data_IF_309417353067
#
_entry.id   IF_309417353067
#
_cell.length_a   1.000
_cell.length_b   1.000
_cell.length_c   1.000
_cell.angle_alpha   90.00
_cell.angle_beta   90.00
_cell.angle_gamma   90.00
#
_symmetry.space_group_name_H-M   'P 1'
#
loop_
_entity.id
_entity.type
_entity.pdbx_description
1 polymer ?
#
# COMPACT_ATOMS: atom_id res chain seq x y z
N UNK A 1 -36.80 15.34 62.00
CA UNK A 1 -36.90 15.04 60.18
C UNK A 1 -36.58 15.67 59.63
N UNK A 2 -36.66 17.40 59.31
CA UNK A 2 -36.28 18.25 58.65
C UNK A 2 -34.62 18.55 57.56
N UNK A 3 -33.48 18.31 59.21
CA UNK A 3 -32.10 18.62 58.77
C UNK A 3 -31.32 17.10 57.82
N UNK A 4 -32.22 16.12 58.27
CA UNK A 4 -31.90 15.04 57.18
C UNK A 4 -31.90 14.96 55.57
N UNK A 5 -33.27 15.86 55.56
CA UNK A 5 -34.14 15.99 54.09
C UNK A 5 -33.01 17.50 53.31
N UNK A 6 -32.85 18.15 54.41
CA UNK A 6 -32.01 19.64 53.58
C UNK A 6 -30.57 18.95 53.16
N UNK A 7 -29.76 17.83 53.91
CA UNK A 7 -28.89 17.60 53.61
C UNK A 7 -28.81 16.62 52.48
N UNK A 8 -29.60 16.03 52.00
CA UNK A 8 -29.85 15.32 50.65
C UNK A 8 -30.22 15.91 49.45
N UNK A 9 -30.88 16.96 50.20
CA UNK A 9 -30.96 17.75 48.95
C UNK A 9 -29.64 18.71 48.58
N UNK A 10 -28.82 19.13 49.31
CA UNK A 10 -27.79 19.76 49.45
C UNK A 10 -26.60 18.64 48.89
N UNK A 11 -26.68 17.40 48.46
CA UNK A 11 -26.11 15.97 48.35
C UNK A 11 -26.05 15.80 46.66
N UNK A 12 -27.02 15.86 45.93
CA UNK A 12 -28.11 15.72 45.05
C UNK A 12 -27.52 16.64 44.28
N UNK A 13 -27.64 18.26 44.90
CA UNK A 13 -27.61 19.52 44.01
C UNK A 13 -26.20 19.61 43.95
N UNK A 14 -25.27 19.35 44.51
CA UNK A 14 -23.64 19.21 44.38
C UNK A 14 -23.76 18.37 43.60
N UNK A 15 -24.01 17.20 43.53
CA UNK A 15 -23.49 15.97 42.49
C UNK A 15 -24.17 16.65 40.70
N UNK A 16 -25.31 16.82 40.96
CA UNK A 16 -25.74 17.27 39.65
C UNK A 16 -24.94 18.37 39.03
N UNK A 17 -24.67 19.41 39.80
CA UNK A 17 -23.47 20.69 39.53
C UNK A 17 -22.83 20.22 39.14
N UNK A 18 -21.50 19.24 39.92
CA UNK A 18 -20.13 18.00 39.42
C UNK A 18 -20.68 17.54 38.03
N UNK A 19 -21.47 17.09 37.78
CA UNK A 19 -21.88 16.21 36.59
C UNK A 19 -21.93 16.97 35.75
N UNK A 20 -22.55 18.26 35.81
CA UNK A 20 -23.43 19.32 34.39
C UNK A 20 -21.45 19.88 34.01
N UNK A 21 -20.71 20.08 35.02
CA UNK A 21 -19.34 20.40 34.91
C UNK A 21 -18.67 19.64 34.45
N UNK A 22 -18.57 19.15 34.14
CA UNK A 22 -17.41 17.68 33.89
C UNK A 22 -18.67 17.66 31.70
N UNK A 23 -19.48 17.24 32.29
CA UNK A 23 -20.37 16.86 30.72
C UNK A 23 -20.38 18.30 29.65
N UNK A 24 -20.25 19.44 30.40
CA UNK A 24 -19.74 21.04 29.73
C UNK A 24 -18.28 20.71 29.14
N UNK A 25 -17.64 20.24 30.20
CA UNK A 25 -15.89 20.04 29.36
C UNK A 25 -15.66 19.30 28.45
N UNK A 26 -16.50 17.94 28.48
CA UNK A 26 -16.38 17.08 27.34
C UNK A 26 -16.89 17.46 26.38
N UNK A 27 -17.92 18.39 26.37
CA UNK A 27 -18.88 18.39 25.39
C UNK A 27 -18.07 19.64 24.47
N UNK A 28 -17.10 20.23 25.21
CA UNK A 28 -15.98 21.50 24.69
C UNK A 28 -14.60 20.23 24.18
N UNK A 29 -14.25 19.62 24.64
CA UNK A 29 -13.72 18.43 24.10
C UNK A 29 -13.10 18.15 22.58
N UNK A 30 -14.55 17.60 22.73
CA UNK A 30 -15.69 16.94 21.71
C UNK A 30 -15.49 17.85 20.24
N UNK A 31 -15.71 19.47 20.64
CA UNK A 31 -16.27 20.08 19.73
C UNK A 31 -14.69 20.32 19.07
N UNK A 32 -13.68 20.32 20.00
CA UNK A 32 -12.69 20.82 19.71
C UNK A 32 -11.68 20.28 18.69
N UNK A 33 -11.98 18.42 19.09
CA UNK A 33 -11.19 17.10 18.25
C UNK A 33 -12.20 17.35 17.50
N UNK A 34 -13.35 17.43 17.38
CA UNK A 34 -14.12 17.48 15.56
C UNK A 34 -13.99 18.67 15.27
N UNK A 35 -13.56 19.74 15.64
CA UNK A 35 -12.86 20.87 14.44
C UNK A 35 -11.69 20.54 13.81
N UNK A 36 -10.66 20.10 15.05
CA UNK A 36 -9.10 19.57 14.60
C UNK A 36 -9.64 18.25 13.34
N UNK A 37 -10.10 17.67 13.59
CA UNK A 37 -10.37 16.29 12.79
C UNK A 37 -11.05 17.03 11.20
N UNK A 38 -11.84 18.08 10.96
CA UNK A 38 -12.38 18.44 9.99
C UNK A 38 -10.93 19.43 9.60
N UNK A 39 -10.62 19.98 10.06
CA UNK A 39 -9.48 21.05 9.33
C UNK A 39 -8.18 19.91 9.12
N UNK A 40 -8.22 18.78 9.98
CA UNK A 40 -7.18 18.21 9.24
C UNK A 40 -7.84 17.54 8.08
N UNK A 41 -9.00 16.72 8.08
CA UNK A 41 -9.27 16.16 6.54
C UNK A 41 -9.24 17.44 5.67
N UNK A 42 -9.48 18.86 5.84
CA UNK A 42 -9.65 19.80 4.50
C UNK A 42 -8.22 19.95 4.63
N UNK A 43 -7.21 20.11 5.07
CA UNK A 43 -6.11 19.66 4.86
C UNK A 43 -5.11 18.91 4.06
N UNK A 44 -5.62 18.09 4.63
CA UNK A 44 -5.05 16.81 3.37
C UNK A 44 -6.21 16.79 2.24
N UNK A 45 -6.82 17.55 2.02
CA UNK A 45 -7.78 17.30 0.36
C UNK A 45 -7.38 18.21 -0.27
N UNK A 46 -6.82 19.37 0.28
CA UNK A 46 -6.02 20.80 0.17
C UNK A 46 -4.52 19.83 -0.73
N UNK A 47 -3.68 19.36 0.24
CA UNK A 47 -2.98 18.72 -0.36
C UNK A 47 -2.78 18.05 -1.27
N UNK A 48 -3.74 16.68 -1.52
CA UNK A 48 -3.93 16.30 -2.58
C UNK A 48 -4.78 16.73 -3.83
N UNK A 49 -5.09 17.88 -3.83
CA UNK A 49 -5.34 18.86 -4.81
C UNK A 49 -5.07 19.64 -5.50
N UNK A 50 -3.81 20.03 -4.56
CA UNK A 50 -2.51 21.00 -5.01
C UNK A 50 -1.46 20.06 -5.50
N UNK A 51 -1.48 18.62 -5.59
CA UNK A 51 -0.50 17.92 -6.19
C UNK A 51 -1.56 17.20 -7.21
N UNK A 52 -2.59 16.88 -7.45
CA UNK A 52 -2.92 16.93 -8.79
C UNK A 52 -3.16 17.80 -9.50
N UNK A 53 -3.54 19.39 -9.25
CA UNK A 53 -2.98 20.65 -10.27
C UNK A 53 -2.05 20.56 -10.54
N UNK A 54 -1.00 20.91 -9.60
CA UNK A 54 0.64 21.09 -9.78
C UNK A 54 1.11 19.62 -11.10
N UNK A 55 0.76 18.19 -10.54
CA UNK A 55 0.76 17.36 -12.06
C UNK A 55 -0.20 17.76 -13.04
N UNK A 56 -1.14 17.72 -12.91
CA UNK A 56 -2.03 18.50 -14.55
C UNK A 56 -1.14 19.84 -15.55
N UNK A 57 -0.79 20.63 -14.20
CA UNK A 57 -0.25 21.58 -15.07
C UNK A 57 1.58 21.19 -15.52
N UNK A 58 2.18 20.53 -14.75
CA UNK A 58 3.22 20.11 -15.52
C UNK A 58 3.28 19.27 -16.32
N UNK A 59 2.16 18.39 -16.61
CA UNK A 59 2.12 17.85 -17.63
C UNK A 59 1.45 18.20 -19.17
N UNK A 60 1.01 19.52 -18.63
CA UNK A 60 0.45 20.16 -19.91
C UNK A 60 1.62 20.77 -21.24
N UNK A 61 2.88 20.59 -21.17
CA UNK A 61 3.48 20.90 -22.00
C UNK A 61 3.84 19.74 -23.38
N UNK A 62 3.66 18.73 -22.13
CA UNK A 62 4.14 17.34 -23.11
C UNK A 62 2.70 16.73 -23.96
N UNK A 63 1.06 17.17 -23.08
CA UNK A 63 0.30 16.90 -23.61
C UNK A 63 0.00 17.73 -24.75
N UNK A 64 0.41 18.93 -25.07
CA UNK A 64 0.36 19.98 -25.75
C UNK A 64 1.55 19.65 -26.70
N UNK A 65 2.44 19.64 -26.52
CA UNK A 65 3.47 19.10 -28.00
C UNK A 65 3.24 17.48 -28.50
N UNK A 66 2.95 16.44 -27.58
CA UNK A 66 2.13 15.25 -28.13
C UNK A 66 1.32 14.65 -28.18
N UNK A 67 0.34 15.73 -27.86
CA UNK A 67 -1.19 14.93 -27.98
C UNK A 67 -1.84 13.69 -27.32
N UNK A 68 -2.87 13.02 -27.48
CA UNK A 68 -3.28 11.25 -27.41
C UNK A 68 -2.23 10.69 -27.87
N UNK A 69 -1.02 11.20 -28.48
CA UNK A 69 -0.23 9.68 -29.24
C UNK A 69 1.10 9.25 -28.45
N UNK A 70 0.60 10.64 -27.19
CA UNK A 70 1.83 10.37 -26.11
C UNK A 70 1.33 9.07 -25.46
N UNK A 71 0.29 8.71 -25.39
CA UNK A 71 -0.05 7.50 -24.68
C UNK A 71 0.05 5.78 -25.50
N UNK A 72 0.03 6.34 -26.42
CA UNK A 72 0.17 5.35 -27.69
C UNK A 72 1.45 5.01 -28.36
N UNK A 73 2.84 5.35 -28.29
CA UNK A 73 4.13 6.00 -28.68
C UNK A 73 4.87 5.13 -27.56
N UNK A 74 5.64 3.94 -28.12
CA UNK A 74 7.08 3.45 -27.44
C UNK A 74 8.04 4.23 -27.55
N UNK A 75 8.07 5.47 -28.49
CA UNK A 75 9.14 6.42 -28.72
C UNK A 75 9.94 6.53 -27.15
N UNK A 76 11.49 6.61 -27.02
CA UNK A 76 11.91 7.26 -26.02
C UNK A 76 13.07 7.80 -26.41
N UNK A 77 13.47 8.91 -27.43
CA UNK A 77 14.59 9.16 -27.95
C UNK A 77 14.92 10.93 -27.99
N UNK A 78 15.59 10.95 -26.66
CA UNK A 78 15.78 12.58 -26.58
C UNK A 78 16.57 13.49 -27.47
N UNK A 79 17.32 12.64 -28.64
CA UNK A 79 17.80 13.13 -30.14
C UNK A 79 16.95 13.87 -30.98
N UNK A 80 15.81 13.22 -31.08
CA UNK A 80 14.72 13.28 -31.75
C UNK A 80 13.46 14.16 -31.13
N UNK A 81 13.59 14.54 -29.71
CA UNK A 81 12.56 14.75 -29.02
C UNK A 81 11.42 13.62 -29.33
N UNK A 82 11.43 12.73 -29.70
CA UNK A 82 10.25 11.84 -29.51
C UNK A 82 9.89 11.01 -28.16
N UNK A 83 9.07 11.65 -27.49
CA UNK A 83 8.71 10.41 -26.19
C UNK A 83 7.09 10.29 -26.22
N UNK A 84 7.06 8.70 -25.28
CA UNK A 84 5.53 7.96 -25.30
C UNK A 84 5.51 7.63 -23.71
N UNK A 85 4.50 7.12 -23.85
CA UNK A 85 4.41 6.81 -22.12
C UNK A 85 4.25 5.32 -22.19
N UNK A 86 4.09 4.68 -23.65
CA UNK A 86 3.12 3.40 -23.93
C UNK A 86 4.02 2.60 -22.75
N UNK A 87 5.13 2.50 -22.99
CA UNK A 87 6.20 1.05 -22.17
C UNK A 87 5.92 1.29 -20.90
N UNK A 88 6.52 2.67 -20.05
CA UNK A 88 6.02 2.81 -18.49
C UNK A 88 4.70 2.22 -17.97
N UNK A 89 3.48 2.47 -18.84
CA UNK A 89 1.91 2.36 -18.61
C UNK A 89 1.84 0.65 -18.62
N UNK A 90 2.37 0.16 -20.22
CA UNK A 90 2.90 -1.53 -20.15
C UNK A 90 3.22 -2.06 -19.05
N UNK A 91 4.84 -1.53 -18.51
CA UNK A 91 5.44 -2.22 -17.61
C UNK A 91 4.59 -2.49 -16.41
N UNK A 92 4.21 -0.61 -16.24
CA UNK A 92 3.18 -0.89 -14.40
C UNK A 92 2.32 -1.66 -14.50
N UNK A 93 1.31 -1.59 -15.75
CA UNK A 93 0.49 -2.76 -15.57
C UNK A 93 0.46 -4.01 -15.07
N UNK A 94 1.52 -4.93 -15.94
CA UNK A 94 2.17 -6.17 -16.00
C UNK A 94 2.80 -6.40 -14.74
N UNK A 95 3.92 -5.47 -14.29
CA UNK A 95 4.70 -5.63 -12.72
C UNK A 95 3.35 -5.58 -11.58
N UNK A 96 2.16 -5.08 -11.89
CA UNK A 96 1.35 -4.87 -10.61
C UNK A 96 0.44 -5.87 -10.58
N UNK A 97 0.09 -6.31 -12.03
CA UNK A 97 -0.60 -8.00 -12.25
C UNK A 97 -0.08 -9.20 -11.73
N UNK A 98 1.63 -9.04 -12.18
CA UNK A 98 2.09 -10.31 -11.38
C UNK A 98 1.93 -10.22 -9.94
N UNK A 99 2.28 -8.78 -9.16
CA UNK A 99 2.73 -8.80 -8.05
C UNK A 99 1.28 -9.13 -7.53
N UNK A 100 0.56 -8.64 -7.67
CA UNK A 100 -1.14 -9.25 -7.03
C UNK A 100 -1.49 -10.66 -7.38
N UNK A 101 -1.23 -11.01 -8.78
CA UNK A 101 -1.59 -12.54 -8.77
C UNK A 101 -0.62 -13.26 -7.93
N UNK A 102 -0.02 -12.99 -7.48
CA UNK A 102 1.26 -14.04 -6.28
C UNK A 102 0.96 -13.57 -4.69
N UNK A 103 0.73 -11.90 -4.79
CA UNK A 103 0.66 -11.51 -3.22
C UNK A 103 -0.97 -11.72 -2.66
N UNK A 104 -1.78 -11.59 -3.53
CA UNK A 104 -3.47 -11.40 -3.15
C UNK A 104 -3.62 -13.50 -2.30
N UNK A 105 -3.06 -14.19 -3.31
CA UNK A 105 -3.34 -15.84 -2.94
C UNK A 105 -2.52 -16.30 -1.95
N UNK A 106 -1.41 -15.64 -1.79
CA UNK A 106 -0.32 -16.12 -0.54
C UNK A 106 -0.45 -15.65 -0.04
N UNK A 107 -0.55 -13.92 0.39
CA UNK A 107 -1.41 -13.13 1.63
C UNK A 107 -2.56 -13.87 2.12
N UNK A 108 -3.77 -14.04 1.52
CA UNK A 108 -4.61 -14.69 1.86
C UNK A 108 -5.00 -16.00 2.57
N UNK A 109 -3.86 -17.13 2.24
CA UNK A 109 -3.85 -18.15 2.58
C UNK A 109 -2.66 -17.90 3.88
N UNK A 110 -1.72 -17.29 3.76
CA UNK A 110 -0.74 -16.61 5.18
C UNK A 110 -1.90 -15.90 6.25
N UNK A 111 -2.81 -15.18 6.31
CA UNK A 111 -3.54 -15.07 7.19
C UNK A 111 -4.79 -15.79 7.62
N UNK A 112 -5.27 -16.55 6.69
CA UNK A 112 -6.17 -17.92 7.33
C UNK A 112 -5.34 -18.68 7.70
N UNK A 113 -4.07 -19.31 7.43
CA UNK A 113 -3.42 -19.89 8.22
C UNK A 113 -3.24 -19.56 9.73
N UNK A 114 -2.68 -18.15 9.69
CA UNK A 114 -2.46 -17.11 11.47
C UNK A 114 -3.92 -17.28 12.12
N UNK A 115 -5.40 -17.36 11.44
CA UNK A 115 -6.17 -17.39 12.20
C UNK A 115 -6.76 -18.24 12.55
N UNK A 116 -6.85 -19.51 11.67
CA UNK A 116 -7.49 -20.56 11.92
C UNK A 116 -6.32 -22.05 12.54
N UNK A 117 -5.69 -21.94 11.72
CA UNK A 117 -4.51 -23.49 11.88
C UNK A 117 -3.25 -22.94 12.99
N UNK A 118 -3.02 -22.05 13.10
CA UNK A 118 -1.90 -21.42 13.66
C UNK A 118 -1.92 -21.60 15.64
N UNK A 119 -0.68 -22.24 15.92
CA UNK A 119 -1.27 -22.42 17.34
C UNK A 119 -1.11 -20.93 17.98
N UNK A 120 -1.73 -20.86 18.89
CA UNK A 120 -2.30 -19.79 19.95
C UNK A 120 -0.53 -18.96 20.35
N UNK A 121 0.49 -20.01 20.74
CA UNK A 121 1.71 -19.36 21.22
C UNK A 121 2.68 -18.61 19.87
N UNK A 122 2.60 -18.97 18.78
CA UNK A 122 3.16 -18.72 17.72
C UNK A 122 2.55 -17.49 17.01
N UNK A 123 0.68 -16.93 17.24
CA UNK A 123 0.05 -16.38 16.56
C UNK A 123 0.51 -14.97 16.38
N UNK A 124 0.72 -14.48 17.61
CA UNK A 124 1.00 -13.44 18.02
C UNK A 124 2.29 -13.08 17.43
N UNK A 125 3.39 -13.77 17.65
CA UNK A 125 5.13 -13.12 17.23
C UNK A 125 4.74 -12.91 15.54
N UNK A 126 4.31 -13.96 14.98
CA UNK A 126 4.22 -14.32 13.46
C UNK A 126 3.48 -13.18 13.21
N UNK A 127 2.91 -13.12 13.76
CA UNK A 127 1.81 -11.64 13.02
C UNK A 127 2.36 -10.12 13.60
N UNK A 128 3.19 -9.94 14.86
CA UNK A 128 3.90 -8.52 14.78
C UNK A 128 5.44 -8.84 13.76
N UNK A 129 6.00 -10.33 13.32
CA UNK A 129 6.90 -9.98 12.31
C UNK A 129 6.47 -9.63 11.23
N UNK A 130 5.19 -9.70 10.91
CA UNK A 130 4.34 -9.15 9.00
C UNK A 130 4.04 -7.85 9.38
N UNK A 131 4.28 -7.59 10.71
CA UNK A 131 3.34 -6.11 10.80
C UNK A 131 4.80 -5.07 10.44
N UNK A 132 5.69 -5.77 10.87
CA UNK A 132 7.03 -5.22 11.00
C UNK A 132 7.83 -5.25 9.56
N UNK A 133 7.48 -6.45 9.31
CA UNK A 133 7.80 -6.02 7.52
C UNK A 133 6.95 -5.46 6.52
N UNK A 134 5.46 -5.16 6.79
CA UNK A 134 4.91 -3.74 6.38
C UNK A 134 5.57 -2.35 6.48
N UNK A 135 6.30 -2.27 7.67
CA UNK A 135 6.81 -1.11 8.02
C UNK A 135 8.56 -0.68 7.85
N UNK A 136 8.99 -1.67 6.96
CA UNK A 136 10.30 -1.59 6.14
C UNK A 136 9.91 -0.49 4.97
N UNK A 137 10.77 0.84 4.73
CA UNK A 137 10.41 1.23 3.43
C UNK A 137 10.23 0.56 1.90
N UNK A 138 9.50 1.18 1.12
CA UNK A 138 9.49 0.00 0.27
C UNK A 138 11.06 0.19 -0.71
N UNK A 139 11.92 1.46 -0.55
CA UNK A 139 13.28 1.41 -1.42
C UNK A 139 14.06 0.47 -1.10
N UNK A 140 14.22 -0.12 0.46
CA UNK A 140 14.89 -0.78 0.75
C UNK A 140 14.51 -2.57 0.10
N UNK A 141 13.30 -2.90 -0.12
CA UNK A 141 12.88 -3.73 -1.26
C UNK A 141 13.50 -3.53 -2.25
N UNK A 142 13.52 -2.30 -3.01
CA UNK A 142 13.70 -2.32 -4.04
C UNK A 142 15.71 -2.12 -4.32
N UNK A 143 15.82 -2.07 -3.62
CA UNK A 143 17.49 -2.27 -3.31
C UNK A 143 18.23 -3.01 -3.11
N UNK A 144 17.89 -4.08 -2.42
CA UNK A 144 17.61 -5.36 -2.53
C UNK A 144 17.11 -6.35 -3.07
N UNK A 145 16.23 -5.83 -3.39
CA UNK A 145 15.96 -7.15 -4.85
C UNK A 145 16.73 -7.04 -6.14
N UNK A 146 17.33 -5.43 -6.69
CA UNK A 146 18.34 -4.69 -7.29
C UNK A 146 19.75 -5.91 -7.48
N UNK A 147 20.11 -5.85 -6.34
CA UNK A 147 21.48 -5.97 -5.63
C UNK A 147 21.51 -7.46 -5.28
N UNK A 148 20.32 -8.42 -4.93
CA UNK A 148 20.90 -9.80 -4.34
C UNK A 148 19.63 -10.49 -4.89
N UNK A 149 18.45 -10.20 -5.28
CA UNK A 149 17.29 -10.78 -5.71
C UNK A 149 17.23 -11.08 -7.20
N UNK A 150 18.02 -10.25 -7.89
CA UNK A 150 18.20 -9.96 -9.44
C UNK A 150 19.37 -10.73 -9.59
N UNK A 151 20.17 -10.89 -9.27
CA UNK A 151 21.79 -11.68 -9.52
C UNK A 151 20.71 -13.14 -9.70
N UNK A 152 20.67 -13.50 -8.25
CA UNK A 152 19.80 -14.45 -8.14
C UNK A 152 19.24 -15.39 -9.16
N UNK A 153 18.04 -14.65 -9.37
CA UNK A 153 16.63 -14.86 -10.47
C UNK A 153 17.87 -15.23 -11.81
N UNK A 154 18.85 -14.14 -12.12
CA UNK A 154 19.66 -14.54 -13.53
C UNK A 154 20.31 -15.38 -13.36
N UNK A 155 20.87 -16.22 -12.28
CA UNK A 155 21.59 -17.12 -12.50
C UNK A 155 21.10 -18.43 -12.10
N UNK A 156 20.03 -18.51 -11.70
CA UNK A 156 19.48 -19.48 -11.07
C UNK A 156 17.96 -19.67 -11.53
N UNK A 157 17.02 -19.32 -11.59
CA UNK A 157 15.46 -19.38 -12.15
C UNK A 157 15.33 -18.76 -13.83
N UNK A 158 16.05 -17.60 -13.90
CA UNK A 158 15.64 -17.51 -15.56
C UNK A 158 16.70 -18.26 -16.09
N UNK A 159 17.91 -18.83 -16.51
CA UNK A 159 17.80 -19.70 -17.06
C UNK A 159 17.16 -21.07 -17.22
N UNK A 160 16.64 -21.59 -15.54
CA UNK A 160 15.42 -22.89 -15.85
C UNK A 160 14.18 -22.51 -16.32
N UNK A 161 13.72 -21.27 -16.28
CA UNK A 161 12.52 -20.85 -16.90
C UNK A 161 12.99 -20.87 -18.61
N UNK A 162 13.56 -20.44 -19.04
CA UNK A 162 13.72 -20.12 -20.28
C UNK A 162 13.82 -21.69 -21.17
N UNK A 163 14.78 -22.87 -20.00
CA UNK A 163 14.70 -23.94 -20.88
C UNK A 163 13.96 -25.02 -20.39
N UNK A 164 12.75 -24.60 -19.56
CA UNK A 164 11.74 -25.28 -19.73
C UNK A 164 10.43 -24.91 -19.95
N UNK A 165 10.35 -23.71 -20.26
CA UNK A 165 9.39 -22.65 -21.06
C UNK A 165 9.52 -22.35 -22.39
N UNK A 166 11.14 -21.97 -22.84
CA UNK A 166 10.95 -21.26 -23.89
C UNK A 166 10.86 -22.26 -25.48
N UNK A 167 10.80 -23.23 -24.80
CA UNK A 167 9.97 -24.30 -26.34
C UNK A 167 8.57 -24.28 -26.58
N UNK A 168 7.79 -23.89 -25.86
CA UNK A 168 6.25 -23.90 -25.84
C UNK A 168 5.43 -22.79 -26.34
N UNK A 169 5.34 -22.97 -27.63
CA UNK A 169 4.31 -21.72 -28.39
C UNK A 169 3.65 -21.12 -27.71
N UNK A 170 3.53 -19.44 -27.87
CA UNK A 170 2.65 -18.40 -26.98
C UNK A 170 3.56 -18.50 -25.45
N UNK A 171 4.01 -19.36 -24.99
CA UNK A 171 4.70 -18.62 -23.61
C UNK A 171 6.32 -18.59 -23.75
N UNK A 172 7.18 -19.30 -24.94
CA UNK A 172 8.43 -19.25 -25.27
C UNK A 172 8.91 -17.73 -25.17
N UNK A 173 7.59 -16.86 -26.36
CA UNK A 173 7.77 -15.38 -26.26
C UNK A 173 8.03 -14.76 -25.23
N UNK A 174 7.66 -15.07 -23.86
CA UNK A 174 7.61 -14.18 -22.79
C UNK A 174 9.18 -14.49 -21.86
N UNK A 175 9.59 -15.82 -22.27
CA UNK A 175 10.97 -15.91 -21.76
C UNK A 175 11.97 -15.84 -23.19
N UNK A 176 12.07 -15.47 -24.08
CA UNK A 176 12.84 -15.11 -25.21
C UNK A 176 14.02 -13.98 -24.46
N UNK A 177 14.92 -14.27 -24.56
CA UNK A 177 16.28 -13.48 -24.70
C UNK A 177 17.23 -13.67 -23.31
N UNK A 178 18.36 -12.51 -23.35
CA UNK A 178 19.30 -13.45 -22.19
C UNK A 178 19.03 -13.27 -20.94
N UNK A 179 19.26 -14.14 -20.17
CA UNK A 179 18.84 -14.09 -18.78
C UNK A 179 19.78 -12.87 -18.32
N UNK A 180 19.38 -11.42 -18.20
CA UNK A 180 19.95 -10.31 -17.43
C UNK A 180 19.64 -9.69 -16.07
N UNK A 181 18.73 -10.91 -15.31
CA UNK A 181 18.03 -10.40 -14.03
C UNK A 181 16.92 -9.53 -13.82
N UNK A 182 17.13 -8.55 -14.68
CA UNK A 182 16.76 -7.04 -14.41
C UNK A 182 15.83 -7.14 -15.30
N UNK A 183 14.01 -7.28 -14.96
CA UNK A 183 13.45 -7.43 -16.08
C UNK A 183 11.78 -7.08 -15.28
N UNK A 184 10.67 -7.17 -16.30
CA UNK A 184 9.15 -6.92 -15.48
C UNK A 184 8.91 -8.21 -14.58
N UNK A 185 9.36 -9.37 -14.98
CA UNK A 185 9.03 -10.65 -13.71
C UNK A 185 10.01 -10.19 -12.37
N UNK A 186 11.40 -10.10 -11.98
CA UNK A 186 11.77 -9.78 -10.97
C UNK A 186 11.32 -8.58 -10.23
N UNK A 187 10.47 -7.67 -11.09
CA UNK A 187 10.08 -6.24 -10.51
C UNK A 187 8.55 -6.67 -9.86
N UNK A 188 8.02 -7.37 -10.61
CA UNK A 188 6.48 -8.34 -10.30
C UNK A 188 7.00 -8.74 -9.43
N UNK A 189 7.84 -9.62 -8.93
CA UNK A 189 8.31 -10.63 -7.79
C UNK A 189 8.37 -9.69 -6.26
N UNK A 190 9.42 -8.48 -6.78
CA UNK A 190 9.94 -8.26 -5.55
C UNK A 190 8.92 -7.22 -4.70
N UNK A 191 7.34 -6.53 -6.10
CA UNK A 191 6.41 -5.91 -5.93
C UNK A 191 5.29 -7.17 -4.83
N UNK A 192 5.55 -7.97 -5.30
CA UNK A 192 4.34 -8.99 -4.45
C UNK A 192 5.30 -8.98 -3.01
N UNK A 193 6.33 -9.93 -2.59
CA UNK A 193 7.28 -9.21 -1.39
C UNK A 193 6.79 -7.97 -0.84
N UNK A 194 6.97 -7.67 -1.22
CA UNK A 194 6.39 -5.53 -0.31
C UNK A 194 4.76 -6.01 0.04
N UNK A 195 3.93 -6.08 -1.49
CA UNK A 195 2.65 -5.99 -0.60
C UNK A 195 1.94 -6.98 -0.26
N UNK A 196 2.67 -8.13 -0.07
CA UNK A 196 2.10 -9.82 0.51
C UNK A 196 2.18 -8.73 1.96
N UNK A 197 2.93 -8.79 2.93
CA UNK A 197 2.84 -7.82 4.39
C UNK A 197 1.39 -7.52 4.72
N UNK A 198 1.30 -6.02 3.62
CA UNK A 198 -0.17 -5.89 3.40
C UNK A 198 -1.36 -6.31 3.38
N UNK A 199 -1.43 -7.15 2.55
CA UNK A 199 -2.26 -7.88 2.03
C UNK A 199 -2.86 -8.80 3.27
N UNK A 200 -1.30 -9.37 3.87
CA UNK A 200 -1.71 -10.47 4.68
C UNK A 200 -2.43 -9.49 6.15
N UNK A 201 -1.73 -8.55 6.69
CA UNK A 201 -2.41 -7.77 7.82
C UNK A 201 -4.11 -7.11 7.63
N UNK A 202 -4.42 -6.80 6.14
CA UNK A 202 -6.34 -6.47 6.07
C UNK A 202 -6.98 -7.60 6.35
N UNK A 203 -6.18 -8.80 5.48
CA UNK A 203 -7.33 -10.00 5.25
C UNK A 203 -6.89 -10.75 6.77
N UNK A 204 -6.49 -10.53 7.17
CA UNK A 204 -6.50 -11.13 9.19
C UNK A 204 -7.03 -10.28 10.05
N UNK A 205 -7.28 -9.01 9.61
CA UNK A 205 -8.47 -8.15 10.49
C UNK A 205 -9.86 -8.89 10.08
N UNK A 206 -9.77 -9.36 8.68
CA UNK A 206 -10.85 -9.45 8.18
C UNK A 206 -11.71 -10.78 8.39
N UNK A 207 -10.21 -12.05 8.87
CA UNK A 207 -11.06 -12.84 8.91
C UNK A 207 -10.90 -13.42 11.00
N UNK A 208 -10.45 -12.06 12.02
CA UNK A 208 -10.64 -12.41 13.09
C UNK A 208 -12.03 -11.70 13.60
#
# INVERSE_FOLDING_TARGET
MSDMALRDANVSARESSSRAAVLRRLRLNDRIFHGLTRGAAFAVLALLSGVIIALIIGAAPALGTFGFSFFTSQSWNPVTEKFGALAPIYGTLVTSFIAMLIAVPVGLMVAFFLTELCPMALRRPIGIAIELLAGIPSIIYGIWGLFVFAPFLQKYVQPFLIDTFGSIPLLGTLFEGPPYGIGVLTAGLILAIMVLPFVTSISRDVFA
#
